data_IF_153717848228
#
_entry.id   IF_153717848228
#
_cell.length_a   1.000
_cell.length_b   1.000
_cell.length_c   1.000
_cell.angle_alpha   90.00
_cell.angle_beta   90.00
_cell.angle_gamma   90.00
#
_symmetry.space_group_name_H-M   'P 1'
#
loop_
_entity.id
_entity.type
_entity.pdbx_description
1 polymer ?
#
# COMPACT_ATOMS: atom_id res chain seq x y z
N UNK A 1 1.37 16.11 -13.37
CA UNK A 1 0.56 16.45 -12.47
C UNK A 1 0.55 14.93 -11.50
N UNK A 2 0.61 14.58 -10.91
CA UNK A 2 1.30 15.43 -9.44
C UNK A 2 2.13 14.62 -8.61
N UNK A 3 4.11 15.30 -8.79
CA UNK A 3 4.58 14.12 -8.43
C UNK A 3 4.65 13.64 -6.47
N UNK A 4 4.47 14.57 -6.15
CA UNK A 4 4.15 14.11 -4.15
C UNK A 4 3.01 13.26 -4.30
N UNK A 5 1.67 12.96 -5.38
CA UNK A 5 0.89 12.41 -4.49
C UNK A 5 1.28 10.89 -5.32
N UNK A 6 1.77 10.72 -6.25
CA UNK A 6 1.97 9.49 -6.77
C UNK A 6 3.14 9.01 -5.93
N UNK A 7 4.00 9.59 -5.02
CA UNK A 7 5.14 9.06 -3.56
C UNK A 7 4.46 8.93 -2.58
N UNK A 8 3.12 9.51 -2.66
CA UNK A 8 2.52 8.97 -1.56
C UNK A 8 1.47 7.73 -1.53
N UNK A 9 0.83 7.31 -2.77
CA UNK A 9 0.28 6.39 -3.06
C UNK A 9 1.72 5.37 -3.41
N UNK A 10 2.77 5.47 -3.97
CA UNK A 10 3.76 4.35 -3.84
C UNK A 10 4.11 4.08 -2.27
N UNK A 11 4.28 5.08 -1.43
CA UNK A 11 4.49 4.08 0.00
C UNK A 11 3.36 3.83 0.59
N UNK A 12 2.35 4.25 0.10
CA UNK A 12 1.21 3.74 1.34
C UNK A 12 1.01 1.62 0.47
N UNK A 13 1.58 2.05 -0.73
CA UNK A 13 1.13 0.50 -1.62
C UNK A 13 2.37 -0.31 -1.18
N UNK A 14 3.78 0.62 -0.99
CA UNK A 14 4.34 -0.67 -0.21
C UNK A 14 4.52 -0.94 1.33
N UNK A 15 4.09 0.00 1.57
CA UNK A 15 3.75 -0.21 3.48
C UNK A 15 2.79 -0.77 3.49
N UNK A 16 1.54 -1.76 2.52
CA UNK A 16 0.51 -2.34 2.97
C UNK A 16 1.45 -4.15 2.12
N UNK A 17 2.54 -3.80 0.99
CA UNK A 17 2.60 -5.22 0.55
C UNK A 17 3.58 -5.52 1.65
N UNK A 18 4.66 -4.73 2.44
CA UNK A 18 5.63 -5.26 3.48
C UNK A 18 4.56 -5.86 4.92
N UNK A 19 3.83 -5.15 5.16
CA UNK A 19 2.58 -5.64 6.12
C UNK A 19 2.27 -6.91 5.51
N UNK A 20 1.80 -7.49 4.22
CA UNK A 20 1.40 -8.39 3.84
C UNK A 20 2.58 -9.49 3.43
N UNK A 21 3.65 -9.12 3.30
CA UNK A 21 5.13 -10.03 3.39
C UNK A 21 4.84 -10.57 5.11
N UNK A 22 4.82 -9.35 5.85
CA UNK A 22 5.06 -10.15 7.69
C UNK A 22 4.08 -10.90 8.03
N UNK A 23 2.71 -10.62 7.76
CA UNK A 23 1.59 -11.12 7.59
C UNK A 23 1.64 -12.66 6.96
N UNK A 24 2.38 -13.05 6.08
CA UNK A 24 2.61 -14.20 5.26
C UNK A 24 3.60 -14.97 6.49
N UNK A 25 4.51 -14.22 6.77
CA UNK A 25 5.76 -14.68 7.65
C UNK A 25 5.20 -15.02 8.62
N UNK A 26 5.03 -14.33 9.87
CA UNK A 26 4.05 -14.25 11.17
C UNK A 26 3.02 -15.80 11.20
N UNK A 27 2.15 -15.76 9.85
CA UNK A 27 1.33 -17.12 10.35
C UNK A 27 1.92 -18.00 9.02
N UNK A 28 3.23 -18.17 9.17
CA UNK A 28 4.11 -19.16 8.33
C UNK A 28 3.37 -20.13 6.76
N UNK A 29 2.72 -19.07 6.50
CA UNK A 29 2.21 -19.48 5.41
C UNK A 29 3.23 -18.55 3.82
N UNK A 30 3.02 -19.01 2.99
CA UNK A 30 3.90 -18.81 1.62
C UNK A 30 2.71 -17.48 1.08
N UNK A 31 1.56 -18.19 1.13
CA UNK A 31 0.12 -17.39 0.19
C UNK A 31 -0.89 -17.53 0.86
N UNK A 32 -2.08 -16.85 0.95
CA UNK A 32 -3.18 -16.91 0.96
C UNK A 32 -4.39 -17.22 -0.38
N UNK A 33 -5.72 -17.32 0.31
CA UNK A 33 -6.16 -17.86 -1.16
C UNK A 33 -6.91 -16.55 -1.68
N UNK A 34 -6.81 -16.23 -2.81
CA UNK A 34 -7.23 -15.06 -3.24
C UNK A 34 -8.47 -14.52 -3.15
N UNK A 35 -9.18 -15.43 -2.61
CA UNK A 35 -10.55 -14.60 -1.95
C UNK A 35 -10.34 -14.34 -0.56
N UNK A 36 -9.40 -14.58 0.21
CA UNK A 36 -9.08 -14.10 1.50
C UNK A 36 -7.87 -12.70 1.53
N UNK A 37 -7.78 -12.42 0.11
CA UNK A 37 -7.08 -11.15 -0.02
C UNK A 37 -7.62 -9.99 0.05
N UNK A 38 -8.78 -9.83 -0.36
CA UNK A 38 -9.07 -8.14 0.09
C UNK A 38 -9.81 -7.98 1.56
N UNK A 39 -9.93 -9.13 2.54
CA UNK A 39 -10.30 -9.28 3.86
C UNK A 39 -8.65 -8.89 4.69
N UNK A 40 -7.98 -9.40 4.34
CA UNK A 40 -6.27 -8.97 4.28
C UNK A 40 -5.97 -7.67 4.41
N UNK A 41 -6.48 -7.20 2.98
CA UNK A 41 -5.80 -5.84 2.37
C UNK A 41 -6.50 -5.05 3.35
N UNK A 42 -8.11 -5.04 3.33
CA UNK A 42 -8.66 -4.12 4.72
C UNK A 42 -7.94 -4.47 6.16
N UNK A 43 -7.64 -5.29 6.39
CA UNK A 43 -7.43 -5.50 8.05
C UNK A 43 -5.80 -4.15 8.01
N UNK A 44 -5.29 -4.84 6.65
CA UNK A 44 -3.63 -3.94 7.20
C UNK A 44 -3.38 -2.50 6.40
N UNK A 45 -4.70 -2.49 5.64
CA UNK A 45 -4.68 -0.59 5.40
C UNK A 45 -5.79 -0.10 6.38
N UNK A 46 -7.31 -0.41 6.25
CA UNK A 46 -8.16 0.02 6.92
C UNK A 46 -7.60 0.70 8.28
N UNK A 47 -7.50 -0.55 9.44
CA UNK A 47 -7.54 -0.25 10.50
C UNK A 47 -5.87 0.11 10.93
N UNK A 48 -5.09 0.04 10.38
CA UNK A 48 -3.78 1.09 10.11
C UNK A 48 -3.56 2.38 9.51
N UNK A 49 -4.97 3.19 9.17
CA UNK A 49 -4.61 4.01 8.43
C UNK A 49 -3.91 5.41 9.28
N UNK A 50 -3.74 5.61 10.32
CA UNK A 50 -3.01 6.31 11.08
C UNK A 50 -1.43 5.83 10.83
N UNK A 51 -1.28 4.53 11.01
CA UNK A 51 0.25 3.79 10.87
C UNK A 51 0.59 4.39 9.60
N UNK A 52 0.00 4.69 8.31
CA UNK A 52 0.28 4.70 7.45
C UNK A 52 0.53 6.33 7.07
N UNK A 53 -0.62 6.63 7.65
CA UNK A 53 -0.46 8.58 8.07
C UNK A 53 1.02 8.67 8.46
N UNK A 54 1.36 8.21 9.35
CA UNK A 54 3.20 8.33 10.28
C UNK A 54 3.85 7.72 9.13
N UNK A 55 3.78 6.96 8.68
CA UNK A 55 5.07 6.31 7.87
C UNK A 55 5.22 6.99 6.59
N UNK A 56 4.08 7.42 5.92
CA UNK A 56 4.38 8.31 4.93
C UNK A 56 4.72 9.50 5.04
N UNK A 57 4.52 10.28 6.12
CA UNK A 57 4.97 11.80 6.44
C UNK A 57 6.54 10.95 6.96
N UNK A 58 6.91 10.42 7.53
CA UNK A 58 8.40 10.31 8.10
C UNK A 58 9.14 9.84 6.94
N UNK A 59 8.42 8.80 6.03
CA UNK A 59 9.25 8.64 4.56
C UNK A 59 9.43 9.78 3.84
N UNK A 60 8.38 10.67 3.70
CA UNK A 60 8.51 11.86 2.75
C UNK A 60 9.31 13.02 3.43
N UNK A 61 9.73 13.11 4.83
CA UNK A 61 10.62 13.94 5.35
C UNK A 61 12.08 13.65 5.54
N UNK A 62 12.07 12.03 5.16
CA UNK A 62 13.76 11.40 5.10
C UNK A 62 13.65 11.90 3.29
N UNK A 63 12.73 11.38 2.71
CA UNK A 63 13.09 11.68 1.06
C UNK A 63 13.30 12.86 0.24
N UNK A 64 12.32 14.26 0.94
CA UNK A 64 12.42 15.37 0.15
C UNK A 64 13.50 16.24 1.76
N UNK A 65 13.61 16.37 2.38
CA UNK A 65 14.71 16.90 3.12
C UNK A 65 14.27 18.42 3.18
N UNK A 66 14.65 19.05 3.07
CA UNK A 66 14.40 20.47 2.83
C UNK A 66 13.96 21.04 1.52
N UNK A 67 13.18 20.15 0.54
CA UNK A 67 11.80 20.90 -0.11
C UNK A 67 10.65 19.78 0.29
N UNK A 68 10.75 19.56 1.17
CA UNK A 68 9.70 18.89 1.94
C UNK A 68 8.57 19.84 1.87
N UNK A 69 7.08 19.59 1.37
CA UNK A 69 6.36 19.88 1.71
C UNK A 69 5.39 20.79 3.55
N UNK A 70 4.73 21.94 3.30
CA UNK A 70 3.92 21.68 4.44
C UNK A 70 3.02 20.67 5.02
N UNK A 71 3.28 19.98 6.50
CA UNK A 71 2.18 19.20 6.94
C UNK A 71 0.72 19.04 6.15
N UNK A 72 0.22 20.08 6.10
CA UNK A 72 -1.14 20.61 5.89
C UNK A 72 -1.41 19.99 4.59
N UNK A 73 -0.08 20.32 3.63
CA UNK A 73 -0.16 19.67 2.29
C UNK A 73 -0.27 17.97 1.88
N UNK A 74 0.40 17.53 2.98
CA UNK A 74 0.47 15.94 3.11
C UNK A 74 -0.70 15.44 3.64
N UNK A 75 -1.31 16.22 4.58
CA UNK A 75 -2.57 15.87 5.22
C UNK A 75 -3.82 15.48 4.45
N UNK A 76 -4.12 16.93 3.90
CA UNK A 76 -4.50 16.76 2.26
C UNK A 76 -4.79 16.02 1.83
N UNK A 77 -3.26 15.58 0.76
CA UNK A 77 -3.35 14.93 -0.12
C UNK A 77 -4.01 13.35 0.86
N UNK A 78 -3.20 13.02 1.43
CA UNK A 78 -4.01 11.85 2.46
C UNK A 78 -4.99 11.35 2.23
N UNK A 79 -5.56 12.97 3.19
CA UNK A 79 -7.43 12.89 3.30
C UNK A 79 -8.12 12.44 1.75
N UNK A 80 -7.91 12.87 0.64
CA UNK A 80 -8.03 12.96 -0.73
C UNK A 80 -8.19 11.34 -1.31
N UNK A 81 -6.63 10.86 -0.84
CA UNK A 81 -6.39 9.26 -1.45
C UNK A 81 -7.17 8.36 -0.12
N UNK A 82 -7.42 8.34 1.10
CA UNK A 82 -8.21 7.71 1.91
C UNK A 82 -9.76 8.37 1.58
N UNK A 83 -9.93 9.33 0.70
CA UNK A 83 -11.60 9.36 0.66
C UNK A 83 -11.76 8.46 -0.03
N UNK A 84 -10.91 7.93 -1.50
CA UNK A 84 -11.18 6.75 -2.48
C UNK A 84 -10.99 5.73 -2.23
N UNK A 85 -11.50 5.45 -0.80
CA UNK A 85 -11.03 4.10 -0.15
C UNK A 85 -10.77 2.70 -0.62
N UNK A 86 -12.53 3.13 -2.17
CA UNK A 86 -12.78 2.02 -2.82
C UNK A 86 -11.52 1.62 -3.71
N UNK A 87 -10.92 2.60 -4.10
CA UNK A 87 -10.07 2.78 -5.78
C UNK A 87 -9.28 2.29 -4.99
N UNK A 88 -8.39 2.28 -3.89
CA UNK A 88 -6.99 1.89 -3.11
C UNK A 88 -7.09 0.83 -2.75
N UNK A 89 -8.36 0.59 -2.40
CA UNK A 89 -8.41 -0.87 -1.81
C UNK A 89 -8.36 -2.01 -2.54
N UNK A 90 -9.26 -1.67 -3.91
CA UNK A 90 -9.42 -2.01 -5.61
C UNK A 90 -7.70 -2.37 -5.61
N UNK A 91 -6.95 -1.56 -5.87
CA UNK A 91 -5.41 -1.65 -6.36
C UNK A 91 -4.68 -2.19 -5.80
N UNK A 92 -4.76 -1.77 -4.27
CA UNK A 92 -3.94 -3.06 -3.29
C UNK A 92 -3.88 -4.35 -3.42
N UNK A 93 -5.08 -4.65 -3.55
CA UNK A 93 -5.86 -6.07 -3.79
C UNK A 93 -5.31 -6.97 -5.08
N UNK A 94 -5.15 -5.84 -5.90
CA UNK A 94 -4.47 -6.59 -7.26
C UNK A 94 -3.16 -6.23 -7.15
N UNK A 95 -2.46 -5.69 -6.80
CA UNK A 95 -1.02 -5.33 -6.22
C UNK A 95 -0.28 -6.94 -5.40
N UNK A 96 -1.56 -7.35 -4.54
CA UNK A 96 -1.25 -8.36 -3.24
C UNK A 96 -1.36 -9.78 -4.15
N UNK A 97 -2.28 -9.50 -5.20
CA UNK A 97 -2.48 -10.67 -5.73
C UNK A 97 -1.38 -11.02 -6.66
N UNK A 98 -0.72 -9.63 -7.61
CA UNK A 98 -0.20 -10.26 -8.02
C UNK A 98 1.33 -10.21 -8.18
N UNK A 99 1.63 -10.07 -6.98
CA UNK A 99 3.05 -10.03 -5.60
C UNK A 99 3.13 -11.24 -5.26
N UNK A 100 1.92 -12.14 -5.12
CA UNK A 100 1.59 -13.85 -4.40
C UNK A 100 1.92 -14.11 -5.62
N UNK A 101 1.56 -14.35 -6.65
CA UNK A 101 1.56 -14.87 -8.25
C UNK A 101 2.84 -14.58 -8.42
N UNK A 102 3.77 -13.75 -8.44
CA UNK A 102 5.16 -13.37 -8.77
C UNK A 102 5.94 -14.27 -7.55
N UNK A 103 5.92 -14.17 -6.33
CA UNK A 103 6.44 -14.93 -5.63
C UNK A 103 6.22 -17.00 -5.97
N UNK A 104 5.02 -16.68 -6.16
CA UNK A 104 4.90 -18.38 -6.13
C UNK A 104 5.43 -18.83 -7.65
N UNK A 105 5.07 -18.40 -8.84
CA UNK A 105 5.44 -18.93 -10.49
C UNK A 105 6.72 -18.38 -10.75
N UNK A 106 7.57 -17.29 -10.10
CA UNK A 106 8.73 -16.20 -10.75
C UNK A 106 8.15 -15.33 -12.01
N UNK A 107 6.83 -15.22 -12.30
CA UNK A 107 6.34 -14.54 -13.34
C UNK A 107 4.81 -13.68 -12.89
N UNK A 108 4.87 -12.62 -13.51
CA UNK A 108 3.56 -11.74 -13.19
C UNK A 108 2.68 -11.62 -14.28
N UNK A 109 1.38 -12.87 -14.68
CA UNK A 109 0.57 -12.92 -15.44
C UNK A 109 -0.50 -11.54 -15.49
N UNK A 110 -0.07 -10.82 -16.31
CA UNK A 110 -1.24 -9.17 -16.41
C UNK A 110 -2.35 -10.06 -17.44
N UNK A 111 -2.87 -10.86 -18.25
CA UNK A 111 -3.97 -11.21 -18.84
C UNK A 111 -4.38 -12.11 -17.94
N UNK A 112 -4.85 -12.60 -16.35
CA UNK A 112 -5.77 -12.52 -15.53
C UNK A 112 -6.40 -11.85 -14.59
N UNK A 113 -6.19 -10.14 -15.14
CA UNK A 113 -6.76 -8.74 -14.54
C UNK A 113 -7.74 -8.42 -15.15
#
# INVERSE_FOLDING_TARGET
MCSLEKRIRDLIHFYVKENYNNYLTTNNVKSILESDIPNVVEMLYEQKKDHIQVFVTDSLKIMLKDEMPQDYIINNLLTEIFRDDELCKKRLITEIKLHQQKVQTGKVDYKKI
#
